data_IF_508749513811
#
_entry.id   IF_508749513811
#
_cell.length_a   1.000
_cell.length_b   1.000
_cell.length_c   1.000
_cell.angle_alpha   90.00
_cell.angle_beta   90.00
_cell.angle_gamma   90.00
#
_symmetry.space_group_name_H-M   'P 1'
#
loop_
_entity.id
_entity.type
_entity.pdbx_description
1 polymer ?
#
# COMPACT_ATOMS: atom_id res chain seq x y z
N UNK A 1 -3.68 16.12 -7.99
CA UNK A 1 -4.16 15.35 -8.98
C UNK A 1 -3.95 14.97 -10.59
N UNK A 2 -3.41 15.71 -10.93
CA UNK A 2 -2.59 15.67 -12.63
C UNK A 2 -0.88 14.90 -13.16
N UNK A 3 -0.28 15.69 -11.77
CA UNK A 3 1.03 14.90 -11.39
C UNK A 3 1.03 13.63 -10.70
N UNK A 4 -0.12 12.99 -9.77
CA UNK A 4 0.08 11.56 -9.71
C UNK A 4 -0.29 10.33 -10.32
N UNK A 5 -1.60 11.53 -11.67
CA UNK A 5 -2.07 10.36 -12.42
C UNK A 5 -0.97 10.12 -13.05
N UNK A 6 -0.17 11.15 -13.56
CA UNK A 6 0.68 10.54 -14.74
C UNK A 6 2.31 10.34 -14.34
N UNK A 7 2.20 9.63 -13.11
CA UNK A 7 3.33 9.30 -11.96
C UNK A 7 3.78 7.75 -12.46
N UNK A 8 4.68 7.63 -12.29
CA UNK A 8 5.46 6.13 -12.59
C UNK A 8 4.56 5.06 -11.76
N UNK A 9 3.98 5.19 -10.50
CA UNK A 9 3.17 4.22 -9.87
C UNK A 9 1.57 3.32 -10.37
N UNK A 10 1.60 4.50 -11.85
CA UNK A 10 0.22 3.72 -12.46
C UNK A 10 -0.07 3.93 -13.88
N UNK A 11 1.77 3.86 -14.44
CA UNK A 11 1.83 3.86 -15.54
C UNK A 11 0.63 4.81 -16.42
N UNK A 12 0.13 5.49 -16.52
CA UNK A 12 -0.77 6.79 -17.43
C UNK A 12 0.08 7.21 -18.80
N UNK A 13 0.94 6.80 -18.70
CA UNK A 13 2.13 7.10 -19.50
C UNK A 13 2.12 6.00 -20.76
N UNK A 14 1.94 6.46 -22.25
CA UNK A 14 0.31 6.49 -23.20
C UNK A 14 0.87 4.93 -23.55
N UNK A 15 -0.04 4.25 -23.20
CA UNK A 15 -0.75 3.37 -23.86
C UNK A 15 -1.87 3.64 -25.41
N UNK A 16 -1.28 4.02 -25.93
CA UNK A 16 -1.56 4.61 -27.46
C UNK A 16 -2.90 4.05 -27.83
N UNK A 17 -4.14 3.65 -26.93
CA UNK A 17 -5.37 3.87 -27.53
C UNK A 17 -6.03 4.36 -28.93
N UNK A 18 -6.17 3.99 -29.97
CA UNK A 18 -6.67 4.66 -30.52
C UNK A 18 -8.58 4.61 -31.20
N UNK A 19 -9.18 3.74 -30.37
CA UNK A 19 -10.46 4.21 -30.45
C UNK A 19 -10.99 4.34 -29.07
N UNK A 20 -11.43 4.95 -29.14
CA UNK A 20 -12.53 6.22 -28.21
C UNK A 20 -13.11 5.10 -27.15
N UNK A 21 -13.46 3.67 -27.50
CA UNK A 21 -13.65 3.04 -26.32
C UNK A 21 -12.82 2.41 -25.44
N UNK A 22 -11.62 2.23 -26.21
CA UNK A 22 -10.46 1.82 -25.26
C UNK A 22 -10.01 2.88 -24.27
N UNK A 23 -9.78 4.25 -24.89
CA UNK A 23 -9.49 5.65 -24.17
C UNK A 23 -10.14 5.82 -22.85
N UNK A 24 -11.67 5.71 -22.82
CA UNK A 24 -12.46 5.70 -22.03
C UNK A 24 -12.37 4.54 -20.51
N UNK A 25 -11.96 3.44 -21.07
CA UNK A 25 -11.65 2.24 -19.97
C UNK A 25 -10.47 2.17 -19.28
N UNK A 26 -9.73 2.56 -20.26
CA UNK A 26 -8.47 2.67 -19.47
C UNK A 26 -8.59 3.81 -18.42
N UNK A 27 -8.97 5.21 -19.23
CA UNK A 27 -8.81 6.27 -18.15
C UNK A 27 -9.56 5.84 -16.92
N UNK A 28 -11.21 4.88 -16.79
CA UNK A 28 -11.49 4.69 -15.64
C UNK A 28 -10.83 3.58 -14.64
N UNK A 29 -9.95 2.71 -15.32
CA UNK A 29 -9.22 1.76 -14.90
C UNK A 29 -8.17 2.73 -13.93
N UNK A 30 -7.48 3.28 -14.51
CA UNK A 30 -6.02 4.41 -14.01
C UNK A 30 -7.24 4.92 -12.92
N UNK A 31 -8.20 5.82 -13.01
CA UNK A 31 -8.95 6.25 -11.91
C UNK A 31 -9.29 5.42 -11.28
N UNK A 32 -9.99 4.45 -10.80
CA UNK A 32 -9.64 3.09 -10.08
C UNK A 32 -8.81 3.16 -9.29
N UNK A 33 -7.77 2.33 -10.02
CA UNK A 33 -6.66 2.33 -9.39
C UNK A 33 -5.65 3.44 -8.64
N UNK A 34 -5.62 4.65 -8.76
CA UNK A 34 -5.25 6.22 -8.15
C UNK A 34 -6.17 6.43 -6.85
N UNK A 35 -7.48 6.03 -6.98
CA UNK A 35 -8.38 6.00 -5.98
C UNK A 35 -7.96 4.88 -4.87
N UNK A 36 -7.74 3.49 -4.87
CA UNK A 36 -7.31 2.40 -4.15
C UNK A 36 -5.75 2.63 -3.53
N UNK A 37 -5.02 3.01 -4.72
CA UNK A 37 -3.86 3.22 -4.19
C UNK A 37 -3.99 4.66 -2.61
N UNK A 38 -4.50 5.26 -3.57
CA UNK A 38 -4.87 6.75 -1.95
C UNK A 38 -5.54 6.20 -0.71
N UNK A 39 -6.49 5.39 -1.24
CA UNK A 39 -7.03 4.84 -0.06
C UNK A 39 -5.78 4.39 0.56
N UNK A 40 -5.59 3.13 -0.06
CA UNK A 40 -4.48 2.22 0.73
C UNK A 40 -3.35 2.79 1.19
N UNK A 41 -2.09 4.08 0.88
CA UNK A 41 -1.26 5.27 1.94
C UNK A 41 -2.10 5.88 2.60
N UNK A 42 -3.26 6.28 2.73
CA UNK A 42 -4.43 6.57 4.03
C UNK A 42 -4.26 5.96 5.05
N UNK A 43 -4.73 4.74 4.84
CA UNK A 43 -5.12 3.87 5.63
C UNK A 43 -3.00 2.90 6.36
N UNK A 44 -2.37 2.83 5.51
CA UNK A 44 -1.02 2.68 6.01
C UNK A 44 0.04 3.48 6.04
N UNK A 45 -0.46 4.76 6.55
CA UNK A 45 -0.04 5.62 7.02
C UNK A 45 1.28 5.43 7.99
N UNK A 46 1.03 4.59 8.84
CA UNK A 46 1.73 3.81 10.24
C UNK A 46 2.35 3.49 9.89
N UNK A 47 2.32 2.41 8.75
CA UNK A 47 3.99 1.36 8.07
C UNK A 47 4.54 2.16 7.20
N UNK A 48 4.33 3.74 6.64
CA UNK A 48 4.73 3.74 5.26
C UNK A 48 5.68 4.63 5.92
N UNK A 49 6.61 5.23 4.81
CA UNK A 49 7.59 6.40 5.01
C UNK A 49 6.45 8.14 4.72
N UNK A 50 5.27 7.89 5.10
CA UNK A 50 3.99 8.72 4.92
C UNK A 50 4.00 9.56 6.67
N UNK A 51 3.45 10.87 6.73
CA UNK A 51 3.23 11.35 7.78
C UNK A 51 2.03 11.69 7.97
N UNK A 52 1.80 11.11 9.77
CA UNK A 52 0.50 11.17 10.27
C UNK A 52 0.42 12.19 10.80
N UNK A 53 0.86 13.32 10.94
CA UNK A 53 0.93 14.55 11.56
C UNK A 53 0.48 15.71 10.25
N UNK A 54 0.71 14.91 9.31
CA UNK A 54 0.61 16.02 8.03
C UNK A 54 -0.55 17.15 7.75
N UNK A 55 -1.67 15.83 8.33
CA UNK A 55 -2.44 16.54 7.42
C UNK A 55 -3.57 17.80 9.23
N UNK A 56 -3.15 17.32 10.17
CA UNK A 56 -3.19 17.96 11.48
C UNK A 56 -2.47 19.83 11.75
N UNK A 57 -0.86 19.50 10.67
CA UNK A 57 -0.06 20.37 10.89
C UNK A 57 -0.31 21.37 9.61
N UNK A 58 -1.09 20.88 8.69
CA UNK A 58 -1.59 21.73 7.53
C UNK A 58 -2.40 22.61 7.86
N UNK A 59 -3.49 22.33 8.86
CA UNK A 59 -4.32 23.69 9.35
C UNK A 59 -3.71 24.82 10.32
N UNK A 60 -2.17 24.45 10.51
CA UNK A 60 -1.92 25.05 11.57
C UNK A 60 -0.68 25.88 11.08
N UNK A 61 -0.34 25.18 9.87
CA UNK A 61 0.91 25.92 9.53
C UNK A 61 1.13 26.96 8.20
N UNK A 62 1.95 28.24 7.88
CA UNK A 62 2.05 29.00 7.28
C UNK A 62 1.68 28.55 5.96
N UNK A 63 0.61 28.90 5.00
CA UNK A 63 0.73 28.58 3.37
C UNK A 63 1.64 28.51 3.01
N UNK A 64 2.47 29.75 2.68
CA UNK A 64 3.41 29.65 1.75
C UNK A 64 4.83 29.34 2.36
N UNK A 65 5.14 28.99 3.62
CA UNK A 65 6.34 28.85 4.11
C UNK A 65 6.66 26.81 4.06
N UNK A 66 7.89 27.09 3.19
CA UNK A 66 8.33 25.57 2.86
C UNK A 66 8.25 24.24 3.72
N UNK A 67 7.71 23.47 3.19
CA UNK A 67 7.19 21.98 4.09
C UNK A 67 8.11 21.74 4.71
N UNK A 68 7.50 21.35 5.92
CA UNK A 68 8.38 21.03 7.40
C UNK A 68 7.88 19.89 7.65
N UNK A 69 8.57 18.29 7.68
CA UNK A 69 8.28 16.96 8.68
C UNK A 69 8.30 17.15 9.89
N UNK A 70 7.43 16.73 10.03
CA UNK A 70 6.49 16.47 11.44
C UNK A 70 7.91 15.94 12.96
N UNK A 71 8.26 15.57 13.46
CA UNK A 71 9.02 14.78 14.85
C UNK A 71 8.62 13.46 14.40
N UNK A 72 7.83 13.10 14.81
CA UNK A 72 7.35 11.44 14.45
C UNK A 72 7.99 11.00 13.24
N UNK A 73 7.73 11.31 12.01
CA UNK A 73 8.61 11.73 10.43
C UNK A 73 9.80 10.93 10.78
N UNK A 74 10.17 12.43 11.24
CA UNK A 74 11.86 12.29 11.72
C UNK A 74 12.71 11.52 12.07
N UNK A 75 11.72 10.98 13.15
CA UNK A 75 11.94 9.98 14.25
C UNK A 75 11.97 8.45 13.11
N UNK A 76 10.60 8.34 12.47
CA UNK A 76 10.68 6.88 11.67
C UNK A 76 11.31 6.85 10.57
N UNK A 77 11.90 8.18 9.85
CA UNK A 77 13.00 8.13 8.44
C UNK A 77 14.49 7.53 9.26
N UNK A 78 14.62 8.54 10.11
CA UNK A 78 15.98 7.61 11.08
C UNK A 78 16.18 6.45 11.52
N UNK A 79 15.32 5.87 12.06
CA UNK A 79 15.05 4.15 12.70
C UNK A 79 15.15 3.69 12.03
N UNK A 80 14.03 3.38 10.74
CA UNK A 80 13.43 2.61 9.82
C UNK A 80 12.44 1.96 10.67
N UNK A 81 11.83 2.48 11.74
CA UNK A 81 10.61 1.52 12.67
C UNK A 81 9.76 2.04 13.26
N UNK A 82 8.26 1.90 13.07
CA UNK A 82 7.00 2.73 13.69
C UNK A 82 7.66 2.55 15.07
N UNK A 83 5.84 3.39 15.84
CA UNK A 83 6.45 3.61 17.38
C UNK A 83 6.36 2.02 17.41
N UNK A 84 5.64 1.10 17.32
CA UNK A 84 5.22 -0.19 17.57
C UNK A 84 6.41 -1.19 17.19
N UNK A 85 7.74 -0.83 16.72
CA UNK A 85 8.71 -1.39 16.36
C UNK A 85 8.45 -2.39 15.19
N UNK A 86 7.59 -2.17 14.46
CA UNK A 86 7.72 -2.81 13.21
C UNK A 86 8.74 -2.09 11.88
N UNK A 87 9.00 -2.46 10.98
CA UNK A 87 10.24 -2.14 10.30
C UNK A 87 8.91 -1.33 9.14
N UNK A 88 9.59 0.37 8.67
CA UNK A 88 8.96 1.04 7.63
C UNK A 88 8.90 0.47 6.16
N UNK A 89 7.85 0.55 5.55
CA UNK A 89 7.95 0.27 4.08
C UNK A 89 7.67 1.29 3.23
N UNK A 90 7.80 1.10 2.02
CA UNK A 90 7.39 2.29 0.76
C UNK A 90 6.21 1.28 0.34
N UNK A 91 5.23 1.93 -0.27
CA UNK A 91 3.96 1.30 -0.45
C UNK A 91 4.06 -0.18 -1.43
N UNK A 92 5.01 -0.07 -2.39
CA UNK A 92 5.87 -0.78 -3.13
C UNK A 92 6.10 -2.48 -2.35
N UNK A 93 7.06 -1.81 -1.74
CA UNK A 93 7.90 -2.92 -1.00
C UNK A 93 6.75 -4.05 0.11
N UNK A 94 5.97 -2.67 0.56
CA UNK A 94 4.79 -3.68 1.52
C UNK A 94 3.55 -4.14 1.33
N UNK A 95 3.37 -3.55 -0.07
CA UNK A 95 2.80 -4.85 -1.64
C UNK A 95 3.47 -5.92 -1.31
N UNK A 96 4.87 -6.44 -2.00
CA UNK A 96 5.63 -7.05 -1.92
C UNK A 96 5.56 -8.14 -0.93
N UNK A 97 5.84 -7.63 0.49
CA UNK A 97 5.47 -8.36 1.38
C UNK A 97 4.29 -8.82 1.82
N UNK A 98 2.87 -8.36 1.67
CA UNK A 98 1.86 -8.57 1.57
C UNK A 98 1.85 -9.78 0.93
N UNK A 99 1.88 -10.22 -0.29
CA UNK A 99 2.91 -10.86 -1.29
C UNK A 99 2.94 -12.13 -0.76
N UNK A 100 3.63 -12.10 0.12
CA UNK A 100 4.10 -13.32 0.61
C UNK A 100 3.62 -14.35 0.89
N UNK A 101 2.17 -13.96 1.54
CA UNK A 101 1.17 -14.63 2.08
C UNK A 101 0.68 -15.48 0.80
N UNK A 102 0.64 -16.87 1.41
CA UNK A 102 -0.14 -17.98 -0.14
C UNK A 102 -1.22 -18.79 0.71
N UNK A 103 -1.18 -19.18 -0.04
CA UNK A 103 -2.38 -20.69 -0.07
C UNK A 103 -1.72 -22.01 -0.47
N UNK A 104 -1.36 -22.48 0.56
CA UNK A 104 -1.15 -24.13 -0.07
C UNK A 104 -1.97 -25.13 -0.15
N UNK A 105 -1.86 -25.51 -1.34
CA UNK A 105 -2.55 -27.31 -1.16
C UNK A 105 -1.86 -27.96 -0.79
N UNK A 106 -1.69 -28.94 0.30
CA UNK A 106 -1.14 -29.84 0.94
C UNK A 106 -1.99 -31.18 0.61
N UNK A 107 -1.52 -32.12 0.27
CA UNK A 107 -1.65 -33.35 0.06
C UNK A 107 -0.93 -34.08 1.34
N UNK A 108 -1.92 -35.03 1.84
CA UNK A 108 -1.71 -35.85 3.06
C UNK A 108 -0.88 -37.48 2.40
N UNK A 109 0.10 -37.79 2.66
CA UNK A 109 0.85 -38.70 2.24
C UNK A 109 0.32 -40.01 2.62
N UNK A 110 0.21 -40.06 3.70
CA UNK A 110 -0.67 -41.43 4.56
C UNK A 110 -1.95 -41.80 3.92
N UNK A 111 -2.52 -40.98 3.50
CA UNK A 111 -4.27 -41.49 2.81
C UNK A 111 -3.56 -41.58 0.97
N UNK A 112 -3.52 -43.11 0.92
CA UNK A 112 -4.00 -43.73 -0.72
C UNK A 112 -4.92 -43.22 -1.76
N UNK A 113 -5.96 -42.50 -0.83
CA UNK A 113 -6.93 -41.84 -1.81
C UNK A 113 -6.76 -40.35 -1.99
N UNK A 114 -5.43 -39.69 -1.83
CA UNK A 114 -4.80 -38.47 -2.31
C UNK A 114 -5.25 -37.29 -1.54
N UNK A 115 -5.90 -37.16 -0.40
CA UNK A 115 -6.71 -36.37 0.31
C UNK A 115 -6.08 -35.19 0.13
N UNK A 116 -6.48 -33.82 -0.59
CA UNK A 116 -5.93 -32.56 0.19
C UNK A 116 -6.52 -31.95 0.30
N UNK A 117 -5.99 -30.55 1.03
CA UNK A 117 -6.31 -29.72 1.98
C UNK A 117 -6.05 -28.40 1.35
N UNK A 118 -6.28 -27.35 1.87
CA UNK A 118 -5.80 -25.71 1.74
C UNK A 118 -5.56 -25.50 3.59
N UNK A 119 -4.10 -24.87 3.23
CA UNK A 119 -3.71 -24.25 4.15
C UNK A 119 -3.17 -22.76 4.05
N UNK A 120 -3.54 -21.73 4.83
CA UNK A 120 -3.23 -20.18 4.28
C UNK A 120 -1.93 -20.37 5.20
N UNK A 121 -1.10 -19.86 5.14
CA UNK A 121 0.15 -19.47 6.02
C UNK A 121 -0.23 -18.33 7.49
N UNK A 122 0.68 -18.61 8.04
CA UNK A 122 0.31 -17.54 9.85
C UNK A 122 0.87 -16.46 8.73
N UNK A 123 0.40 -15.49 9.62
CA UNK A 123 0.59 -13.86 9.54
C UNK A 123 1.51 -13.62 10.44
N UNK A 124 2.34 -12.68 9.66
CA UNK A 124 3.38 -11.82 10.12
C UNK A 124 3.05 -10.70 11.06
N UNK A 125 3.61 -10.29 11.54
CA UNK A 125 3.03 -9.07 12.80
C UNK A 125 2.72 -7.55 11.61
N UNK A 126 3.03 -7.53 10.83
CA UNK A 126 3.37 -6.50 9.63
C UNK A 126 1.99 -7.11 8.73
N UNK A 127 1.99 -8.31 8.18
CA UNK A 127 0.89 -8.36 7.60
C UNK A 127 -0.35 -8.63 8.24
N UNK A 128 -0.15 -8.82 9.88
CA UNK A 128 -1.48 -8.75 10.96
C UNK A 128 -1.88 -7.09 11.11
N UNK A 129 -0.95 -6.35 11.56
CA UNK A 129 -1.24 -5.00 11.63
C UNK A 129 -1.80 -4.25 10.19
N UNK A 130 -1.09 -5.14 8.83
CA UNK A 130 -1.67 -3.80 7.71
C UNK A 130 -3.15 -4.17 7.43
N UNK A 131 -3.49 -5.55 7.60
CA UNK A 131 -4.66 -5.79 8.08
C UNK A 131 -5.75 -5.32 8.14
N UNK A 132 -5.11 -5.36 9.93
CA UNK A 132 -6.12 -4.79 11.03
C UNK A 132 -6.25 -3.26 10.58
N UNK A 133 -5.37 -2.74 9.64
CA UNK A 133 -5.62 -1.23 9.67
C UNK A 133 -6.59 -0.84 8.27
N UNK A 134 -6.85 -1.70 7.77
CA UNK A 134 -8.29 -1.88 6.50
C UNK A 134 -9.07 -1.82 6.95
N UNK A 135 -9.67 -2.84 8.07
CA UNK A 135 -10.97 -2.96 9.44
C UNK A 135 -11.07 -1.88 9.85
N UNK A 136 -10.31 -0.83 9.82
CA UNK A 136 -11.15 0.67 10.53
C UNK A 136 -11.00 1.31 10.05
#
# INVERSE_FOLDING_TARGET
MFRCLKGLDLLVRPIHHRSEPRVHAHLLICMLAYYVEWHLRQVWKPLLFEDEELEQDRDRRDPVAAAQPSPSVRRKKAKRETADHLPVYSLRTLLAHLGTRCRNTCQVISDLSGTTFAQLTELDPVQQEALQLLEK
#
